data_IF_521999243068
#
_entry.id   IF_521999243068
#
_cell.length_a   1.000
_cell.length_b   1.000
_cell.length_c   1.000
_cell.angle_alpha   90.00
_cell.angle_beta   90.00
_cell.angle_gamma   90.00
#
_symmetry.space_group_name_H-M   'P 1'
#
loop_
_entity.id
_entity.type
_entity.pdbx_description
1 polymer ?
#
# COMPACT_ATOMS: atom_id res chain seq x y z
N UNK A 1 32.60 -27.64 -60.27
CA UNK A 1 33.81 -28.65 -59.14
C UNK A 1 35.13 -27.93 -59.26
N UNK A 2 35.21 -27.51 -58.14
CA UNK A 2 37.15 -27.14 -57.63
C UNK A 2 36.77 -26.29 -56.35
N UNK A 3 36.87 -26.60 -55.50
CA UNK A 3 37.35 -26.43 -53.93
C UNK A 3 37.76 -25.19 -53.96
N UNK A 4 36.90 -24.80 -52.93
CA UNK A 4 37.23 -23.51 -52.04
C UNK A 4 39.14 -23.60 -50.86
N UNK A 5 39.77 -22.49 -51.15
CA UNK A 5 40.20 -21.51 -49.78
C UNK A 5 40.88 -20.79 -49.97
N UNK A 6 40.94 -20.14 -48.73
CA UNK A 6 41.79 -18.57 -48.68
C UNK A 6 41.11 -17.37 -48.34
N UNK A 7 41.01 -16.78 -47.38
CA UNK A 7 41.62 -16.13 -46.64
C UNK A 7 41.20 -15.47 -45.32
N UNK A 8 41.89 -15.80 -44.18
CA UNK A 8 41.86 -14.90 -43.21
C UNK A 8 42.40 -13.65 -43.15
N UNK A 9 41.55 -12.45 -43.42
CA UNK A 9 41.80 -11.25 -42.78
C UNK A 9 41.09 -10.18 -41.69
N UNK A 10 41.41 -10.37 -40.52
CA UNK A 10 41.42 -8.95 -39.95
C UNK A 10 39.73 -8.26 -40.17
N UNK A 11 39.23 -7.93 -38.85
CA UNK A 11 38.57 -6.81 -38.70
C UNK A 11 37.49 -6.76 -37.36
N UNK A 12 38.68 -6.32 -36.07
CA UNK A 12 38.20 -6.34 -34.97
C UNK A 12 37.63 -4.74 -35.00
N UNK A 13 36.16 -4.75 -35.18
CA UNK A 13 35.21 -4.02 -34.46
C UNK A 13 34.69 -4.05 -33.39
N UNK A 14 34.77 -3.02 -32.48
CA UNK A 14 34.22 -3.16 -31.01
C UNK A 14 32.48 -3.10 -31.19
N UNK A 15 31.60 -4.04 -30.42
CA UNK A 15 30.84 -3.51 -29.48
C UNK A 15 30.48 -4.39 -28.44
N UNK A 16 30.97 -3.52 -27.27
CA UNK A 16 30.50 -3.88 -25.94
C UNK A 16 29.34 -3.01 -26.09
N UNK A 17 28.07 -4.03 -25.92
CA UNK A 17 26.57 -3.86 -25.61
C UNK A 17 26.76 -4.95 -24.39
N UNK A 18 26.70 -4.38 -23.44
CA UNK A 18 26.34 -5.67 -21.91
C UNK A 18 25.06 -5.06 -21.89
N UNK A 19 24.50 -5.90 -21.99
CA UNK A 19 22.87 -6.25 -22.09
C UNK A 19 22.45 -6.57 -20.34
N UNK A 20 21.91 -5.24 -19.90
CA UNK A 20 21.39 -4.81 -18.55
C UNK A 20 19.93 -5.13 -19.28
N UNK A 21 19.26 -6.53 -18.84
CA UNK A 21 18.23 -6.71 -18.68
C UNK A 21 17.44 -5.91 -17.49
N UNK A 22 17.09 -4.52 -17.66
CA UNK A 22 16.43 -3.77 -16.77
C UNK A 22 15.10 -4.87 -16.30
N UNK A 23 14.78 -5.53 -15.46
CA UNK A 23 13.44 -6.06 -14.99
C UNK A 23 12.97 -4.59 -14.18
N UNK A 24 11.92 -3.79 -15.45
CA UNK A 24 11.29 -2.86 -15.44
C UNK A 24 10.46 -3.40 -13.92
N UNK A 25 10.46 -2.75 -12.76
CA UNK A 25 9.92 -2.66 -11.73
C UNK A 25 8.65 -2.04 -12.16
N UNK A 26 7.47 -2.70 -12.70
CA UNK A 26 6.53 -1.91 -12.23
C UNK A 26 5.36 -1.21 -11.56
N UNK A 27 6.00 0.01 -11.60
CA UNK A 27 5.19 1.45 -10.62
C UNK A 27 4.09 1.23 -11.33
N UNK A 28 3.13 0.87 -10.77
CA UNK A 28 1.49 1.02 -10.79
C UNK A 28 1.84 2.93 -10.76
N UNK A 29 1.68 3.58 -12.12
CA UNK A 29 1.87 5.02 -12.43
C UNK A 29 0.22 5.11 -11.29
N UNK A 30 0.23 5.90 -10.15
CA UNK A 30 -1.56 6.52 -10.20
C UNK A 30 -2.06 7.46 -10.49
N UNK A 31 -2.66 7.07 -11.61
CA UNK A 31 -2.93 8.45 -12.57
C UNK A 31 -3.79 9.20 -12.20
N UNK A 32 -3.46 11.05 -12.03
CA UNK A 32 -4.35 11.67 -11.52
C UNK A 32 -5.22 11.88 -11.10
N UNK A 33 -5.76 12.64 -10.33
CA UNK A 33 -7.22 12.21 -9.97
C UNK A 33 -7.97 12.96 -10.79
N UNK A 34 -9.43 12.43 -11.36
CA UNK A 34 -10.17 13.17 -12.40
C UNK A 34 -10.13 13.24 -13.77
N UNK A 35 -8.88 12.10 -13.65
CA UNK A 35 -7.99 11.88 -15.47
C UNK A 35 -9.30 10.66 -16.14
N UNK A 36 -9.74 11.67 -17.46
CA UNK A 36 -10.47 10.40 -17.82
C UNK A 36 -9.87 9.02 -17.95
N UNK A 37 -8.87 8.45 -18.01
CA UNK A 37 -8.18 7.24 -18.01
C UNK A 37 -8.74 6.90 -16.99
N UNK A 38 -8.33 7.17 -15.63
CA UNK A 38 -8.53 6.94 -14.08
C UNK A 38 -10.31 6.52 -14.20
N UNK A 39 -10.93 7.62 -14.67
CA UNK A 39 -12.18 7.60 -14.54
C UNK A 39 -12.98 6.05 -15.78
N UNK A 40 -12.52 5.74 -16.20
CA UNK A 40 -13.02 4.30 -16.80
C UNK A 40 -12.28 3.31 -16.53
N UNK A 41 -11.50 3.59 -15.55
CA UNK A 41 -11.23 2.52 -15.03
C UNK A 41 -11.69 2.33 -13.46
N UNK A 42 -12.63 3.38 -13.31
CA UNK A 42 -13.28 3.45 -12.06
C UNK A 42 -14.45 3.22 -12.52
N UNK A 43 -14.70 3.36 -13.50
CA UNK A 43 -16.52 2.64 -14.16
C UNK A 43 -16.42 1.52 -14.42
N UNK A 44 -15.14 0.73 -14.91
CA UNK A 44 -15.25 -0.50 -15.13
C UNK A 44 -15.38 -1.74 -14.21
N UNK A 45 -14.60 -1.03 -13.03
CA UNK A 45 -15.26 -1.90 -11.24
C UNK A 45 -16.32 -1.93 -10.96
N UNK A 46 -17.43 -0.93 -11.50
CA UNK A 46 -18.54 -1.05 -11.11
C UNK A 46 -19.33 -2.02 -12.02
N UNK A 47 -19.10 -2.89 -12.70
CA UNK A 47 -19.36 -4.51 -13.50
C UNK A 47 -18.69 -5.53 -13.05
N UNK A 48 -19.22 -6.20 -12.17
CA UNK A 48 -18.76 -7.38 -11.25
C UNK A 48 -18.21 -7.69 -9.74
N UNK A 49 -19.07 -6.21 -9.02
CA UNK A 49 -19.20 -6.42 -7.51
C UNK A 49 -20.41 -6.38 -6.79
N UNK A 50 -20.08 -7.02 -5.57
CA UNK A 50 -21.82 -7.20 -5.09
C UNK A 50 -22.26 -6.15 -4.04
N UNK A 51 -21.95 -4.85 -5.24
CA UNK A 51 -22.71 -3.58 -4.99
C UNK A 51 -24.02 -3.56 -5.55
N UNK A 52 -24.42 -1.94 -5.92
CA UNK A 52 -25.46 -1.29 -6.36
C UNK A 52 -24.78 -0.70 -7.79
N UNK A 53 -24.97 -0.89 -8.94
CA UNK A 53 -24.32 -0.58 -10.10
C UNK A 53 -24.86 0.67 -9.95
N UNK A 54 -25.67 1.25 -9.75
CA UNK A 54 -26.62 2.56 -10.27
C UNK A 54 -25.94 3.57 -9.38
N UNK A 55 -25.30 2.87 -7.76
CA UNK A 55 -25.03 3.52 -7.17
C UNK A 55 -23.42 3.60 -6.92
N UNK A 56 -22.29 2.66 -7.32
CA UNK A 56 -21.25 2.41 -7.69
C UNK A 56 -20.92 4.05 -9.00
N UNK A 57 -21.23 3.68 -10.16
CA UNK A 57 -22.01 4.60 -11.22
C UNK A 57 -21.95 6.19 -10.46
N UNK A 58 -22.71 6.75 -9.68
CA UNK A 58 -22.95 7.74 -9.09
C UNK A 58 -21.95 8.05 -8.03
N UNK A 59 -21.30 6.88 -7.70
CA UNK A 59 -19.98 7.45 -6.71
C UNK A 59 -18.58 7.63 -7.27
N UNK A 60 -18.34 7.37 -8.65
CA UNK A 60 -17.35 7.38 -9.41
C UNK A 60 -17.48 8.85 -10.02
N UNK A 61 -18.93 9.34 -10.63
CA UNK A 61 -19.21 10.60 -10.87
C UNK A 61 -18.65 11.91 -10.25
N UNK A 62 -19.51 11.52 -8.68
CA UNK A 62 -18.89 12.31 -7.70
C UNK A 62 -17.54 12.22 -7.09
N UNK A 63 -16.89 11.33 -7.50
CA UNK A 63 -15.26 11.58 -7.29
C UNK A 63 -14.58 11.88 -8.10
N UNK A 64 -15.27 11.94 -9.77
CA UNK A 64 -14.59 12.93 -10.83
C UNK A 64 -14.90 14.37 -10.72
N UNK A 65 -16.28 14.39 -10.09
CA UNK A 65 -16.48 15.90 -9.87
C UNK A 65 -15.50 16.42 -8.60
N UNK A 66 -15.50 16.03 -7.86
CA UNK A 66 -14.14 16.02 -6.54
C UNK A 66 -12.90 16.31 -6.69
N UNK A 67 -12.62 15.19 -8.03
CA UNK A 67 -11.59 15.52 -8.56
C UNK A 67 -10.70 17.25 -8.89
N UNK A 68 -12.09 17.30 -9.69
CA UNK A 68 -11.96 18.78 -11.15
C UNK A 68 -12.29 19.46 -10.17
N UNK A 69 -12.76 20.09 -8.85
CA UNK A 69 -12.33 20.89 -7.89
C UNK A 69 -11.53 20.90 -6.98
N UNK A 70 -10.49 19.98 -7.16
CA UNK A 70 -8.96 19.74 -6.29
C UNK A 70 -9.81 19.23 -5.03
N UNK A 71 -10.97 18.75 -4.67
CA UNK A 71 -11.02 18.41 -3.49
C UNK A 71 -10.47 16.97 -2.72
N UNK A 72 -10.19 16.48 -3.55
CA UNK A 72 -9.83 14.78 -3.39
C UNK A 72 -8.18 15.00 -3.10
N UNK A 73 -8.25 15.49 -1.44
CA UNK A 73 -6.88 16.02 -1.05
C UNK A 73 -6.31 14.53 -0.09
N UNK A 74 -5.22 14.07 0.30
CA UNK A 74 -4.66 13.29 1.15
C UNK A 74 -4.58 13.85 2.64
N UNK A 75 -4.61 13.76 3.48
CA UNK A 75 -3.98 14.58 4.84
C UNK A 75 -2.60 13.81 4.58
N UNK A 76 -1.76 14.81 5.26
CA UNK A 76 -0.04 14.63 5.54
C UNK A 76 -0.24 13.35 6.27
N UNK A 77 0.86 12.31 6.50
CA UNK A 77 1.50 11.80 7.44
C UNK A 77 1.30 11.84 9.07
N UNK A 78 1.65 12.87 9.49
CA UNK A 78 1.68 13.93 10.66
C UNK A 78 0.19 13.73 10.78
N UNK A 79 -0.82 14.27 10.26
CA UNK A 79 -2.19 14.55 10.63
C UNK A 79 -3.16 13.45 10.70
N UNK A 80 -2.40 11.98 9.73
CA UNK A 80 -2.89 10.95 9.87
C UNK A 80 -2.96 10.61 10.97
N UNK A 81 -1.02 10.44 11.65
CA UNK A 81 -0.88 10.26 13.07
C UNK A 81 -1.60 10.57 14.03
N UNK A 82 -2.09 11.96 14.04
CA UNK A 82 -2.92 13.12 14.83
C UNK A 82 -4.37 11.86 15.32
N UNK A 83 -4.92 11.92 13.30
CA UNK A 83 -6.12 11.37 13.56
C UNK A 83 -6.48 9.82 13.86
N UNK A 84 -5.12 8.83 13.70
CA UNK A 84 -5.15 7.96 14.51
C UNK A 84 -5.02 7.77 16.12
N UNK A 85 -4.75 8.53 16.83
CA UNK A 85 -4.47 8.65 17.77
C UNK A 85 -5.52 9.13 18.80
N UNK A 86 -6.05 10.03 17.91
CA UNK A 86 -7.65 10.44 18.69
C UNK A 86 -8.54 9.90 18.64
N UNK A 87 -8.24 8.77 17.84
CA UNK A 87 -9.13 7.50 18.00
C UNK A 87 -9.21 6.52 18.86
N UNK A 88 -7.62 6.66 20.05
CA UNK A 88 -7.52 5.56 21.34
C UNK A 88 -8.26 6.80 22.45
N UNK A 89 -8.12 7.86 22.04
CA UNK A 89 -8.88 8.89 23.33
C UNK A 89 -10.36 8.48 23.87
N UNK A 90 -11.16 7.70 22.87
CA UNK A 90 -12.60 7.35 22.93
C UNK A 90 -12.34 6.07 24.13
N UNK A 91 -11.35 5.37 24.51
CA UNK A 91 -11.53 4.04 24.87
C UNK A 91 -11.30 4.84 26.54
N UNK A 92 -11.63 3.63 27.59
CA UNK A 92 -11.64 3.68 28.67
C UNK A 92 -10.28 4.00 29.41
N UNK A 93 -9.97 4.77 30.33
CA UNK A 93 -8.42 5.24 30.60
C UNK A 93 -7.10 4.24 30.57
N UNK A 94 -8.07 3.03 30.96
CA UNK A 94 -6.68 1.25 31.48
C UNK A 94 -6.58 1.13 29.78
N UNK A 95 -7.48 1.65 28.55
CA UNK A 95 -6.96 0.93 28.17
C UNK A 95 -6.17 1.78 26.34
N UNK A 96 -6.30 2.78 26.76
CA UNK A 96 -5.54 3.99 25.75
C UNK A 96 -4.22 4.10 25.62
N UNK A 97 -3.34 3.57 26.91
CA UNK A 97 -1.92 3.09 26.59
C UNK A 97 -1.83 2.28 25.55
N UNK A 98 -2.33 1.11 25.51
CA UNK A 98 -2.25 0.22 25.05
C UNK A 98 -2.36 0.31 23.39
N UNK A 99 -3.49 1.04 23.27
CA UNK A 99 -3.98 1.51 21.80
C UNK A 99 -3.26 2.84 21.51
N UNK A 100 -2.44 3.32 22.06
CA UNK A 100 -1.40 4.49 20.98
C UNK A 100 -0.20 3.81 21.31
N UNK A 101 0.45 2.53 22.05
CA UNK A 101 1.26 1.80 21.66
C UNK A 101 1.18 1.22 20.49
N UNK A 102 0.26 0.53 20.38
CA UNK A 102 -0.53 -0.31 18.89
C UNK A 102 -0.58 0.74 17.37
N UNK A 103 -0.86 1.98 17.66
CA UNK A 103 -0.87 2.62 16.84
C UNK A 103 0.60 3.61 16.59
N UNK A 104 0.86 3.69 17.84
CA UNK A 104 2.66 4.10 17.24
C UNK A 104 3.69 3.13 16.72
N UNK A 105 3.22 2.00 17.04
CA UNK A 105 4.25 0.28 17.13
C UNK A 105 5.73 0.22 17.86
N UNK A 106 6.10 -0.76 17.28
CA UNK A 106 7.68 -0.76 17.92
C UNK A 106 8.13 -2.19 17.64
N UNK A 107 8.99 -2.13 18.60
CA UNK A 107 9.76 -3.90 18.23
C UNK A 107 8.60 -5.00 18.78
N UNK A 108 7.95 -4.56 19.84
CA UNK A 108 6.83 -5.50 20.35
C UNK A 108 5.55 -5.24 19.40
N UNK A 109 5.71 -4.85 17.89
CA UNK A 109 4.19 -4.23 17.07
C UNK A 109 4.55 -5.30 15.86
N UNK A 110 3.58 -5.52 15.70
CA UNK A 110 3.61 -6.93 14.30
C UNK A 110 2.32 -5.89 13.50
N UNK A 111 2.83 -5.75 11.84
CA UNK A 111 1.60 -5.16 11.34
C UNK A 111 1.76 -5.96 10.20
N UNK A 112 0.46 -6.39 9.96
CA UNK A 112 -0.11 -7.12 8.68
C UNK A 112 -1.42 -6.60 7.59
N UNK A 113 -0.98 -6.84 6.24
CA UNK A 113 -2.11 -6.36 5.72
C UNK A 113 -1.28 -5.58 4.33
N UNK A 114 -2.65 -4.38 4.01
CA UNK A 114 -2.03 -3.92 2.86
C UNK A 114 -3.19 -2.64 2.94
N UNK A 115 -2.71 -1.14 2.51
CA UNK A 115 -3.67 -0.42 2.46
C UNK A 115 -4.66 -0.22 1.24
N UNK A 116 -3.84 -1.24 -0.09
CA UNK A 116 -4.61 -1.80 -0.90
C UNK A 116 -5.65 -2.55 -0.92
N UNK A 117 -5.00 -3.73 -0.18
CA UNK A 117 -5.60 -4.49 -0.35
C UNK A 117 -7.31 -4.78 0.80
N UNK A 118 -7.27 -3.75 1.31
CA UNK A 118 -8.48 -3.28 1.90
C UNK A 118 -8.80 -3.14 3.92
N UNK A 119 -7.05 -3.23 4.20
CA UNK A 119 -6.61 -3.10 6.07
C UNK A 119 -5.54 -3.38 6.13
N UNK A 120 -5.14 -2.71 7.50
CA UNK A 120 -3.73 -2.87 8.17
C UNK A 120 -4.21 -3.34 9.42
N UNK A 121 -3.91 -4.41 9.82
CA UNK A 121 -3.97 -5.58 10.99
C UNK A 121 -2.18 -4.76 11.79
N UNK A 122 -2.44 -4.24 13.28
CA UNK A 122 -1.50 -3.99 14.28
C UNK A 122 -2.10 -5.23 15.33
N UNK A 123 -0.87 -6.05 15.99
CA UNK A 123 -0.65 -6.66 17.22
C UNK A 123 0.64 -6.20 17.85
N UNK A 124 -0.06 -5.69 19.43
CA UNK A 124 0.98 -5.12 19.95
C UNK A 124 0.75 -6.19 21.06
N UNK A 125 2.17 -7.29 21.59
CA UNK A 125 2.64 -8.25 22.79
C UNK A 125 2.77 -7.30 24.18
N UNK A 126 2.13 -7.12 25.31
CA UNK A 126 2.04 -6.10 25.81
C UNK A 126 2.66 -7.35 27.37
N UNK A 127 3.96 -7.84 28.12
CA UNK A 127 3.87 -8.81 28.68
C UNK A 127 3.73 -7.87 29.83
N UNK A 128 2.77 -9.09 30.90
CA UNK A 128 2.33 -8.47 32.32
C UNK A 128 3.54 -9.30 33.07
N UNK A 129 3.38 -8.26 34.75
CA UNK A 129 4.40 -8.88 35.57
C UNK A 129 3.86 -10.18 35.90
N UNK A 130 4.50 -11.05 36.73
CA UNK A 130 4.02 -12.08 37.21
C UNK A 130 2.97 -11.83 38.27
N UNK A 131 2.00 -12.53 38.22
CA UNK A 131 0.76 -12.83 38.90
C UNK A 131 1.15 -13.66 40.40
N UNK A 132 1.54 -12.49 41.72
CA UNK A 132 1.81 -13.05 42.70
C UNK A 132 0.63 -14.12 43.57
N UNK A 133 0.72 -15.39 43.35
CA UNK A 133 -0.77 -15.83 43.64
C UNK A 133 -0.48 -16.13 45.43
N UNK A 134 -1.15 -15.75 46.28
CA UNK A 134 -0.96 -15.62 48.13
C UNK A 134 -0.55 -17.56 47.96
N UNK A 135 0.17 -17.69 48.84
CA UNK A 135 0.25 -19.22 49.44
C UNK A 135 -1.29 -19.79 50.06
N UNK A 136 -1.73 -20.85 49.89
CA UNK A 136 -2.91 -21.10 50.76
C UNK A 136 -2.90 -20.58 52.05
N UNK A 137 -3.51 -20.49 52.72
CA UNK A 137 -3.51 -20.16 54.21
C UNK A 137 -4.03 -21.91 54.98
N UNK A 138 -2.90 -22.72 55.51
CA UNK A 138 -2.51 -23.66 56.05
C UNK A 138 -3.72 -23.54 57.38
#
# INVERSE_FOLDING_TARGET
MRTSLRSILSATALFAASGFIVFGAQTASAQAPGSDARMQKERATCDGVQQDRAACLREAGAARQEAGRGGLTSPSPAREQVNALARCGELPAAEQPDCEARIKGGSRTTTEGSVMGGGVIRETVTPLPPQTVPAPAR
#
